data_IF_897299956439
#
_entry.id   IF_897299956439
#
_cell.length_a   1.000
_cell.length_b   1.000
_cell.length_c   1.000
_cell.angle_alpha   90.00
_cell.angle_beta   90.00
_cell.angle_gamma   90.00
#
_symmetry.space_group_name_H-M   'P 1'
#
loop_
_entity.id
_entity.type
_entity.pdbx_description
1 polymer ?
#
# COMPACT_ATOMS: atom_id res chain seq x y z
N UNK A 1 6.22 24.91 -4.10
CA UNK A 1 7.15 24.01 -3.71
C UNK A 1 6.16 22.24 -3.84
N UNK A 2 6.62 21.58 -4.55
CA UNK A 2 6.20 19.52 -4.25
C UNK A 2 6.66 18.73 -3.53
N UNK A 3 5.77 18.18 -2.76
CA UNK A 3 6.81 17.59 -1.81
C UNK A 3 5.26 16.82 -1.29
N UNK A 4 5.71 15.99 -0.09
CA UNK A 4 4.95 14.67 0.40
C UNK A 4 4.28 15.34 1.76
N UNK A 5 3.03 15.57 2.12
CA UNK A 5 2.98 15.87 3.58
C UNK A 5 2.51 14.96 4.77
N UNK A 6 3.47 15.15 5.87
CA UNK A 6 3.50 14.19 6.65
C UNK A 6 3.39 14.42 8.24
N UNK A 7 3.02 13.84 8.99
CA UNK A 7 2.76 14.26 10.64
C UNK A 7 4.58 13.53 11.50
N UNK A 8 5.41 14.63 11.81
CA UNK A 8 6.88 14.38 12.31
C UNK A 8 6.93 14.52 13.71
N UNK A 9 7.16 13.73 14.74
CA UNK A 9 7.03 13.82 15.90
C UNK A 9 8.76 13.10 16.37
N UNK A 10 9.34 14.10 16.85
CA UNK A 10 10.43 13.99 17.68
C UNK A 10 11.37 13.85 16.45
N UNK A 11 11.21 14.48 15.50
CA UNK A 11 12.39 14.58 13.93
C UNK A 11 12.08 13.17 13.45
N UNK A 12 11.00 12.52 13.27
CA UNK A 12 10.63 11.33 13.23
C UNK A 12 9.57 11.03 12.09
N UNK A 13 9.29 10.33 10.53
CA UNK A 13 7.98 10.38 10.32
C UNK A 13 6.98 9.46 10.89
N UNK A 14 5.64 10.08 10.93
CA UNK A 14 4.93 8.85 11.46
C UNK A 14 4.40 8.21 10.37
N UNK A 15 3.41 6.72 10.81
CA UNK A 15 3.01 6.22 9.71
C UNK A 15 1.62 7.16 9.41
N UNK A 16 1.12 6.73 7.86
CA UNK A 16 0.46 7.59 7.61
C UNK A 16 -0.94 7.86 7.93
N UNK A 17 -1.32 6.64 8.77
CA UNK A 17 -2.41 6.36 9.68
C UNK A 17 -2.93 7.85 10.65
N UNK A 18 -1.83 8.17 11.11
CA UNK A 18 -1.62 9.36 11.82
C UNK A 18 -1.61 10.29 11.48
N UNK A 19 -1.44 10.73 10.12
CA UNK A 19 -1.77 11.71 8.74
C UNK A 19 -3.32 12.07 8.58
N UNK A 20 -3.89 10.68 8.55
CA UNK A 20 -5.37 10.44 7.95
C UNK A 20 -6.02 10.82 9.13
N UNK A 21 -5.78 11.00 10.45
CA UNK A 21 -6.50 11.70 11.64
C UNK A 21 -6.61 13.04 11.54
N UNK A 22 -5.81 13.72 11.12
CA UNK A 22 -5.85 15.25 10.27
C UNK A 22 -6.30 15.36 9.19
N UNK A 23 -6.28 14.45 8.02
CA UNK A 23 -6.81 14.84 6.90
C UNK A 23 -8.05 15.12 7.35
N UNK A 24 -8.46 15.79 6.05
CA UNK A 24 -9.78 16.12 5.68
C UNK A 24 -10.85 16.92 7.35
N UNK A 25 -10.22 17.35 8.22
CA UNK A 25 -10.63 18.33 9.04
C UNK A 25 -10.75 19.37 8.79
N UNK A 26 -11.89 20.06 9.27
CA UNK A 26 -12.27 21.65 8.77
C UNK A 26 -11.79 22.34 10.08
N UNK A 27 -11.82 21.82 11.54
CA UNK A 27 -11.15 21.99 12.42
C UNK A 27 -10.19 21.27 13.31
N UNK A 28 -9.01 21.71 13.36
CA UNK A 28 -8.20 21.28 14.49
C UNK A 28 -8.10 21.82 15.63
N UNK A 29 -7.69 20.83 16.86
CA UNK A 29 -7.95 21.70 18.07
C UNK A 29 -6.09 22.32 18.64
N UNK A 30 -6.33 22.78 18.76
CA UNK A 30 -4.72 23.17 19.57
C UNK A 30 -3.80 21.65 20.38
N UNK A 31 -4.76 21.33 20.90
CA UNK A 31 -4.17 19.87 21.49
C UNK A 31 -3.71 18.72 20.35
N UNK A 32 -4.47 18.81 19.17
CA UNK A 32 -3.75 17.80 18.26
C UNK A 32 -3.10 18.33 17.63
N UNK A 33 -2.76 19.47 16.74
CA UNK A 33 -1.80 20.13 16.23
C UNK A 33 -0.56 20.28 17.32
N UNK A 34 -0.51 20.08 18.42
CA UNK A 34 0.67 19.94 19.01
C UNK A 34 1.39 18.23 19.21
N UNK A 35 0.51 17.47 18.85
CA UNK A 35 0.51 15.92 19.06
C UNK A 35 0.67 15.64 18.02
N UNK A 36 0.49 16.64 16.66
CA UNK A 36 0.47 15.72 15.44
C UNK A 36 1.20 16.93 14.23
N UNK A 37 1.84 17.33 14.67
CA UNK A 37 2.43 18.34 13.79
C UNK A 37 2.97 18.28 12.43
N UNK A 38 2.20 18.89 11.34
CA UNK A 38 2.65 18.66 10.31
C UNK A 38 3.84 19.47 9.62
N UNK A 39 4.69 18.67 8.60
CA UNK A 39 5.93 18.55 7.99
C UNK A 39 5.64 18.29 6.32
N UNK A 40 6.07 19.04 5.58
CA UNK A 40 6.59 18.91 3.94
C UNK A 40 7.62 18.31 3.92
N UNK A 41 7.98 17.01 3.34
CA UNK A 41 9.27 16.42 2.92
C UNK A 41 8.55 17.18 1.29
N UNK A 42 9.88 17.73 0.65
CA UNK A 42 9.98 18.34 -0.68
C UNK A 42 10.59 17.74 -1.57
N UNK A 43 10.21 17.29 -2.96
CA UNK A 43 11.05 16.53 -3.18
C UNK A 43 11.10 17.52 -4.82
N UNK A 44 10.31 18.78 -5.22
CA UNK A 44 10.45 19.40 -5.91
C UNK A 44 10.19 21.02 -6.12
N UNK A 45 10.71 21.57 -7.65
CA UNK A 45 9.99 23.31 -7.08
C UNK A 45 9.35 23.71 -8.59
N UNK A 46 8.23 23.94 -8.08
CA UNK A 46 7.19 24.50 -9.49
C UNK A 46 7.60 25.87 -10.18
N UNK A 47 7.35 26.63 -9.26
CA UNK A 47 7.67 28.18 -9.71
C UNK A 47 8.52 28.87 -8.13
N UNK A 48 9.34 30.14 -8.27
CA UNK A 48 9.91 30.80 -7.57
C UNK A 48 9.99 31.89 -7.98
N UNK A 49 9.89 33.22 -7.08
CA UNK A 49 9.76 35.04 -7.79
C UNK A 49 8.70 35.11 -8.68
N UNK A 50 7.85 34.65 -8.75
CA UNK A 50 6.70 34.66 -9.97
C UNK A 50 7.13 33.57 -11.51
N UNK A 51 8.82 33.13 -11.12
CA UNK A 51 8.90 32.31 -12.39
C UNK A 51 8.43 30.90 -12.34
N UNK A 52 7.88 30.29 -13.36
CA UNK A 52 7.48 28.84 -14.17
C UNK A 52 9.02 27.47 -13.94
N UNK A 53 8.89 27.15 -13.14
CA UNK A 53 10.47 26.46 -13.19
C UNK A 53 10.01 25.12 -13.98
N UNK A 54 8.47 24.63 -13.98
CA UNK A 54 8.18 23.54 -14.68
C UNK A 54 9.24 23.09 -16.22
N UNK A 55 9.07 24.02 -16.95
CA UNK A 55 10.17 23.83 -17.97
C UNK A 55 11.10 23.39 -17.90
N UNK A 56 12.12 23.34 -16.70
CA UNK A 56 13.87 23.66 -16.48
C UNK A 56 13.42 21.71 -16.61
N UNK A 57 14.98 21.41 -16.51
CA UNK A 57 15.34 19.81 -16.03
C UNK A 57 15.03 19.41 -14.37
N UNK A 58 14.53 18.44 -13.91
CA UNK A 58 14.76 18.60 -12.28
C UNK A 58 15.96 18.33 -11.81
N UNK A 59 17.27 18.61 -12.67
CA UNK A 59 18.16 18.81 -12.16
C UNK A 59 18.35 20.43 -11.64
N UNK A 60 18.08 21.29 -12.34
CA UNK A 60 18.04 22.45 -12.21
C UNK A 60 16.76 23.12 -11.34
N UNK A 61 15.60 22.06 -11.33
CA UNK A 61 14.99 22.31 -10.22
C UNK A 61 14.78 22.37 -8.84
N UNK A 62 15.79 20.72 -8.75
CA UNK A 62 16.01 20.52 -7.53
C UNK A 62 17.75 21.35 -6.78
N UNK A 63 17.38 21.43 -7.53
CA UNK A 63 19.02 22.60 -7.11
C UNK A 63 18.51 23.97 -6.37
N UNK A 64 17.23 24.72 -7.56
CA UNK A 64 16.81 25.63 -7.00
C UNK A 64 15.92 25.55 -5.82
N UNK A 65 15.20 24.45 -5.32
CA UNK A 65 14.59 23.47 -4.43
C UNK A 65 15.43 23.73 -2.86
N UNK A 66 16.87 23.21 -3.30
CA UNK A 66 18.25 23.26 -1.79
C UNK A 66 17.96 24.50 -1.78
N UNK A 67 18.57 25.44 -2.38
CA UNK A 67 18.98 26.71 -2.19
C UNK A 67 17.73 27.22 -1.42
N UNK A 68 16.38 27.09 -2.09
CA UNK A 68 15.36 27.92 -1.40
C UNK A 68 14.82 27.11 -0.12
N UNK A 69 15.03 25.96 0.00
CA UNK A 69 14.87 25.34 1.31
C UNK A 69 15.94 25.91 2.34
N UNK A 70 16.98 25.60 2.47
CA UNK A 70 18.24 26.76 3.00
C UNK A 70 17.85 27.79 3.21
N UNK A 71 17.57 28.50 2.54
CA UNK A 71 16.81 30.30 2.51
C UNK A 71 15.55 30.06 3.77
N UNK A 72 15.18 29.06 3.32
CA UNK A 72 13.69 29.28 4.07
C UNK A 72 13.90 29.13 5.63
N UNK A 73 14.95 27.87 6.13
CA UNK A 73 15.18 27.46 7.01
C UNK A 73 14.16 27.53 8.33
N UNK A 74 12.84 26.78 7.50
CA UNK A 74 11.94 26.30 8.36
C UNK A 74 12.17 24.93 8.70
N UNK A 75 12.04 24.18 9.64
CA UNK A 75 11.95 22.50 10.52
C UNK A 75 11.32 21.94 10.14
N UNK A 76 10.36 22.58 9.92
CA UNK A 76 8.98 21.33 8.97
C UNK A 76 9.24 21.71 7.72
N UNK A 77 9.88 22.11 6.96
CA UNK A 77 9.86 21.81 5.45
C UNK A 77 11.08 21.45 5.30
N UNK A 78 11.75 19.92 5.01
CA UNK A 78 12.75 19.27 4.78
C UNK A 78 12.83 18.76 3.50
N UNK A 79 13.73 18.71 2.64
CA UNK A 79 14.59 17.71 1.90
C UNK A 79 14.30 16.16 1.34
N UNK A 80 13.68 15.72 0.52
CA UNK A 80 13.66 14.30 0.20
C UNK A 80 15.15 13.90 0.00
N UNK A 81 15.42 12.95 0.75
CA UNK A 81 17.07 12.64 0.28
C UNK A 81 17.12 12.46 -1.19
N UNK A 82 18.25 12.96 -1.94
CA UNK A 82 18.73 12.05 -3.05
C UNK A 82 19.18 10.61 -2.80
N UNK A 83 19.03 9.51 -3.64
CA UNK A 83 19.83 8.24 -3.99
C UNK A 83 20.72 8.58 -4.80
N UNK A 84 22.28 8.40 -4.62
CA UNK A 84 23.35 8.37 -5.53
C UNK A 84 22.54 6.69 -6.42
N UNK A 85 22.95 6.91 -7.36
CA UNK A 85 23.22 5.42 -7.86
C UNK A 85 24.38 5.46 -9.57
N UNK A 86 24.10 4.58 -9.87
CA UNK A 86 25.01 4.18 -10.99
C UNK A 86 24.55 3.04 -12.08
N UNK A 87 24.05 1.68 -11.17
CA UNK A 87 23.63 1.22 -11.74
C UNK A 87 21.99 0.14 -11.15
N UNK A 88 21.10 -0.58 -12.05
CA UNK A 88 19.93 -0.68 -10.85
C UNK A 88 20.19 -1.60 -9.75
N UNK A 89 21.07 -1.93 -9.76
CA UNK A 89 21.75 -2.90 -8.40
C UNK A 89 21.71 -2.36 -7.27
N UNK A 90 22.73 -1.06 -7.27
CA UNK A 90 22.10 0.26 -6.54
C UNK A 90 21.33 0.45 -5.71
N UNK A 91 20.10 0.87 -7.05
CA UNK A 91 18.71 1.10 -6.27
C UNK A 91 18.03 0.08 -5.82
N UNK A 92 18.81 -1.41 -6.19
CA UNK A 92 18.05 -2.84 -5.56
C UNK A 92 18.30 -2.65 -4.29
N UNK A 93 20.02 -2.65 -3.99
CA UNK A 93 19.95 -2.10 -2.76
C UNK A 93 19.70 -1.13 -1.72
N UNK A 94 19.44 0.06 -2.32
CA UNK A 94 19.08 0.85 -1.74
C UNK A 94 17.23 0.63 -1.41
N UNK A 95 16.71 0.16 -2.01
CA UNK A 95 15.44 -0.22 -2.17
C UNK A 95 15.39 -1.15 -1.01
N UNK A 96 16.35 -2.00 -0.46
CA UNK A 96 16.11 -3.11 -0.02
C UNK A 96 16.60 -2.63 2.01
N UNK A 97 17.26 -1.66 1.58
CA UNK A 97 17.98 -0.74 2.79
C UNK A 97 17.90 0.52 2.70
N UNK A 98 16.74 1.40 3.26
CA UNK A 98 16.41 2.81 2.78
C UNK A 98 17.01 3.66 3.79
N UNK A 99 17.31 2.54 5.35
CA UNK A 99 18.16 3.33 6.50
C UNK A 99 19.56 3.83 5.79
N UNK A 100 20.28 2.73 5.29
CA UNK A 100 21.41 2.98 4.93
C UNK A 100 21.58 4.06 3.84
N UNK A 101 20.85 4.23 2.70
CA UNK A 101 20.80 5.00 1.63
C UNK A 101 19.66 6.04 1.82
N UNK A 102 20.06 6.81 3.08
CA UNK A 102 19.71 8.23 3.06
C UNK A 102 18.73 8.80 4.39
N UNK A 103 17.35 7.28 4.42
CA UNK A 103 16.32 7.61 5.09
C UNK A 103 16.15 7.28 6.44
N UNK A 104 17.70 7.33 6.90
CA UNK A 104 18.23 7.04 7.99
C UNK A 104 16.75 6.21 9.19
N UNK A 105 16.52 7.49 10.37
CA UNK A 105 15.43 6.55 10.89
C UNK A 105 13.81 6.56 10.57
N UNK A 106 13.50 6.99 9.17
CA UNK A 106 12.35 6.89 8.75
C UNK A 106 12.12 5.84 7.59
N UNK A 107 13.41 5.21 7.68
CA UNK A 107 13.75 3.58 7.05
C UNK A 107 12.22 3.15 6.67
N UNK A 108 11.18 3.14 8.03
CA UNK A 108 9.99 2.13 8.11
C UNK A 108 9.03 3.11 7.42
N UNK A 109 8.75 4.28 7.22
CA UNK A 109 7.72 4.81 6.86
C UNK A 109 7.97 5.12 5.17
N UNK A 110 9.11 4.96 4.57
CA UNK A 110 9.72 4.39 3.28
C UNK A 110 9.03 3.09 2.12
N UNK A 111 7.99 3.87 1.59
CA UNK A 111 7.41 3.03 0.77
C UNK A 111 8.23 2.52 -0.62
N UNK A 112 9.72 2.99 -0.61
CA UNK A 112 10.64 2.76 -2.16
C UNK A 112 11.33 3.98 -2.66
N UNK A 113 11.44 3.82 -3.67
CA UNK A 113 11.93 4.70 -4.58
C UNK A 113 10.95 5.18 -5.76
N UNK A 114 11.63 6.79 -5.34
CA UNK A 114 10.75 7.74 -6.82
C UNK A 114 12.37 7.97 -7.61
N UNK A 115 12.19 7.60 -8.53
CA UNK A 115 13.16 7.21 -9.95
C UNK A 115 12.91 8.59 -10.73
N UNK A 116 13.91 9.42 -11.35
CA UNK A 116 13.03 10.41 -12.21
C UNK A 116 14.20 10.87 -13.15
N UNK A 117 13.76 10.99 -14.46
CA UNK A 117 14.53 11.81 -15.86
C UNK A 117 15.45 12.84 -15.15
N UNK A 118 16.62 12.98 -15.23
CA UNK A 118 17.17 14.15 -14.28
C UNK A 118 17.38 15.42 -15.51
N UNK A 119 17.02 14.82 -16.59
CA UNK A 119 16.55 16.19 -17.36
C UNK A 119 15.41 16.28 -18.09
N UNK A 120 14.24 16.01 -17.61
CA UNK A 120 13.07 15.89 -18.01
C UNK A 120 12.19 17.32 -17.21
N UNK A 121 11.71 17.93 -18.05
CA UNK A 121 10.66 19.19 -17.24
C UNK A 121 9.73 18.10 -16.81
N UNK A 122 8.48 19.30 -15.36
CA UNK A 122 7.69 18.84 -14.78
C UNK A 122 6.89 18.70 -15.41
N UNK A 123 5.80 17.58 -15.72
CA UNK A 123 4.76 17.27 -16.58
C UNK A 123 3.34 17.27 -15.87
N UNK A 124 1.93 18.09 -15.94
CA UNK A 124 1.46 17.84 -15.03
C UNK A 124 0.10 16.88 -15.81
N UNK A 125 -0.40 16.17 -14.41
CA UNK A 125 -0.88 14.99 -14.67
C UNK A 125 -0.58 13.52 -14.70
N UNK A 126 -1.16 12.58 -15.16
CA UNK A 126 -0.23 11.45 -14.91
C UNK A 126 0.54 10.80 -16.59
N UNK A 127 1.33 11.53 -16.74
CA UNK A 127 2.45 11.34 -17.54
C UNK A 127 3.23 10.25 -17.12
N UNK A 128 3.28 9.05 -18.46
CA UNK A 128 4.12 8.02 -18.21
C UNK A 128 5.73 8.24 -18.78
N UNK A 129 6.68 7.57 -17.94
CA UNK A 129 7.88 7.65 -18.76
C UNK A 129 9.52 8.60 -17.85
N UNK A 130 9.01 9.50 -17.40
CA UNK A 130 10.01 10.35 -17.05
C UNK A 130 9.77 10.15 -15.48
N UNK A 131 8.84 9.66 -14.87
CA UNK A 131 8.76 9.10 -13.40
C UNK A 131 8.37 8.04 -13.07
N UNK A 132 9.18 7.55 -12.38
CA UNK A 132 8.93 6.12 -12.14
C UNK A 132 8.67 5.65 -10.53
N UNK A 133 7.53 5.05 -10.08
CA UNK A 133 7.93 4.60 -8.59
C UNK A 133 8.47 3.17 -8.53
N UNK A 134 8.95 3.09 -7.97
CA UNK A 134 9.63 1.40 -7.25
C UNK A 134 9.49 0.81 -6.33
N UNK A 135 8.62 0.76 -5.79
CA UNK A 135 7.69 0.47 -4.44
C UNK A 135 8.37 -0.54 -4.32
N UNK A 136 8.72 -0.90 -2.46
CA UNK A 136 8.90 -2.45 -2.06
C UNK A 136 8.04 -3.72 -2.62
N UNK A 137 8.64 -4.56 -2.56
CA UNK A 137 8.10 -6.29 -2.98
C UNK A 137 6.63 -5.95 -2.34
N UNK A 138 5.43 -6.38 -2.30
CA UNK A 138 4.01 -6.58 -1.60
C UNK A 138 4.68 -7.94 -0.54
N UNK A 139 3.81 -7.79 0.50
CA UNK A 139 3.65 -9.20 1.42
C UNK A 139 2.81 -9.74 0.21
N UNK A 140 3.01 -11.31 0.46
CA UNK A 140 2.16 -12.30 0.25
C UNK A 140 1.43 -13.35 1.18
N UNK A 141 0.53 -13.52 1.07
CA UNK A 141 -0.06 -14.76 1.65
C UNK A 141 -1.17 -15.99 0.82
N UNK A 142 -0.90 -17.07 0.91
CA UNK A 142 -2.06 -17.65 0.43
C UNK A 142 -3.62 -17.95 1.75
N UNK A 143 -4.41 -17.64 0.93
CA UNK A 143 -5.24 -17.58 1.48
C UNK A 143 -6.88 -18.04 0.92
N UNK A 144 -7.99 -18.54 1.43
CA UNK A 144 -8.79 -19.38 1.01
C UNK A 144 -9.91 -18.51 0.95
N UNK A 145 -10.47 -18.66 -0.83
CA UNK A 145 -11.56 -17.91 -0.88
C UNK A 145 -13.35 -17.82 0.00
N UNK A 146 -13.30 -17.48 0.12
CA UNK A 146 -14.86 -17.67 1.85
C UNK A 146 -16.26 -16.95 0.73
N UNK A 147 -15.91 -15.67 0.39
CA UNK A 147 -17.50 -15.14 0.06
C UNK A 147 -17.30 -14.31 -1.39
N UNK A 148 -18.07 -14.25 -2.48
CA UNK A 148 -17.45 -13.57 -3.07
C UNK A 148 -19.46 -12.45 -3.46
N UNK A 149 -18.87 -11.55 -4.41
CA UNK A 149 -19.84 -10.42 -4.49
C UNK A 149 -20.00 -10.06 -5.95
N UNK A 150 -21.28 -9.91 -6.61
CA UNK A 150 -21.21 -9.48 -7.97
C UNK A 150 -20.82 -7.96 -7.77
N UNK A 151 -20.09 -7.80 -9.03
CA UNK A 151 -19.28 -6.82 -9.29
C UNK A 151 -20.35 -5.71 -9.85
N UNK A 152 -19.95 -4.27 -9.79
CA UNK A 152 -20.88 -3.90 -10.57
C UNK A 152 -20.59 -2.55 -11.87
N UNK A 153 -21.20 -1.96 -12.74
CA UNK A 153 -20.83 -1.64 -13.96
C UNK A 153 -20.27 -2.90 -14.88
N UNK A 154 -19.47 -2.66 -15.84
CA UNK A 154 -18.81 -3.52 -16.94
C UNK A 154 -18.93 -4.79 -16.33
N UNK A 155 -18.59 -5.42 -14.88
CA UNK A 155 -18.41 -6.66 -14.21
C UNK A 155 -19.56 -6.86 -13.67
N UNK A 156 -21.00 -6.21 -13.95
CA UNK A 156 -22.12 -6.48 -13.23
C UNK A 156 -22.73 -7.91 -13.26
N UNK A 157 -21.91 -9.02 -14.51
CA UNK A 157 -22.32 -10.71 -15.25
C UNK A 157 -22.15 -11.26 -14.00
N UNK A 158 -20.64 -10.70 -12.74
CA UNK A 158 -19.35 -11.78 -12.59
C UNK A 158 -19.27 -11.95 -11.21
N UNK A 159 -19.45 -12.45 -10.65
CA UNK A 159 -18.64 -12.37 -8.87
C UNK A 159 -17.06 -11.94 -9.60
N UNK A 160 -16.24 -10.56 -8.58
CA UNK A 160 -15.78 -9.25 -8.79
C UNK A 160 -15.24 -8.99 -8.17
N UNK A 161 -15.10 -9.37 -6.64
CA UNK A 161 -15.24 -8.65 -5.22
C UNK A 161 -15.12 -9.85 -4.45
N UNK A 162 -13.77 -10.64 -3.67
CA UNK A 162 -13.87 -11.47 -3.14
C UNK A 162 -13.32 -11.07 -1.32
N UNK A 163 -14.00 -12.12 -1.00
CA UNK A 163 -13.51 -11.71 0.75
C UNK A 163 -12.66 -13.32 0.88
N UNK A 164 -11.62 -13.32 1.41
CA UNK A 164 -10.65 -14.65 1.90
C UNK A 164 -10.63 -14.45 3.27
N UNK A 165 -9.99 -15.54 3.23
CA UNK A 165 -9.17 -15.99 5.04
C UNK A 165 -8.28 -17.01 5.13
N UNK A 166 -7.84 -16.82 6.22
CA UNK A 166 -6.40 -17.77 6.59
C UNK A 166 -6.92 -18.51 7.69
N UNK A 167 -6.29 -19.77 8.22
CA UNK A 167 -6.65 -20.47 9.21
C UNK A 167 -6.50 -19.68 10.57
N UNK A 168 -7.01 -20.15 11.49
CA UNK A 168 -6.83 -19.39 13.01
C UNK A 168 -6.95 -20.99 13.81
N UNK A 169 -6.34 -21.45 14.73
CA UNK A 169 -6.43 -22.18 15.83
C UNK A 169 -7.62 -21.59 16.91
N UNK A 170 -8.95 -21.86 16.86
CA UNK A 170 -9.72 -22.03 17.31
C UNK A 170 -9.65 -23.24 18.65
N UNK A 171 -11.13 -22.27 19.52
CA UNK A 171 -11.09 -23.95 21.43
C UNK A 171 -11.60 -25.18 20.22
N UNK A 172 -12.48 -25.16 19.28
CA UNK A 172 -12.97 -26.00 18.72
C UNK A 172 -12.52 -26.77 17.24
N UNK A 173 -10.92 -26.05 17.21
CA UNK A 173 -10.08 -26.43 15.82
C UNK A 173 -10.15 -25.50 15.13
N UNK A 174 -9.30 -25.76 14.08
CA UNK A 174 -9.04 -24.33 12.77
C UNK A 174 -10.08 -24.43 12.42
N UNK A 175 -10.55 -23.08 12.52
CA UNK A 175 -11.60 -21.99 11.33
C UNK A 175 -10.84 -21.16 10.61
N UNK A 176 -11.76 -20.84 9.37
CA UNK A 176 -11.15 -19.75 8.55
C UNK A 176 -11.49 -18.36 9.13
N UNK A 177 -10.57 -16.95 9.64
CA UNK A 177 -11.04 -16.06 9.64
C UNK A 177 -10.65 -15.14 8.32
N UNK A 178 -11.50 -14.27 8.07
CA UNK A 178 -11.35 -13.59 6.78
C UNK A 178 -10.22 -11.51 7.22
N UNK A 179 -9.55 -12.19 6.42
CA UNK A 179 -8.34 -10.91 6.72
C UNK A 179 -8.37 -9.76 5.36
N UNK A 180 -9.01 -10.00 4.06
CA UNK A 180 -9.00 -8.90 3.26
C UNK A 180 -10.14 -9.28 2.46
N UNK A 181 -10.80 -8.03 1.65
CA UNK A 181 -11.03 -8.45 0.25
C UNK A 181 -10.49 -7.51 -0.75
N UNK A 182 -10.33 -8.51 -2.00
CA UNK A 182 -9.57 -7.72 -3.12
C UNK A 182 -10.72 -7.86 -4.07
N UNK A 183 -10.65 -7.14 -5.32
CA UNK A 183 -11.55 -6.88 -6.41
C UNK A 183 -10.70 -6.97 -7.81
N UNK A 184 -9.71 -6.83 -7.92
CA UNK A 184 -8.40 -6.86 -8.95
C UNK A 184 -7.16 -7.52 -8.50
N UNK A 185 -6.32 -7.58 -9.81
CA UNK A 185 -5.14 -8.01 -9.47
C UNK A 185 -5.05 -9.84 -10.94
N UNK A 186 -6.47 -10.11 -11.05
CA UNK A 186 -6.70 -11.29 -11.38
C UNK A 186 -6.50 -10.75 -13.52
N UNK A 187 -6.30 -11.61 -14.76
CA UNK A 187 -6.92 -11.52 -15.77
C UNK A 187 -8.39 -11.80 -15.83
N UNK A 188 -8.61 -11.17 -17.02
CA UNK A 188 -10.17 -11.52 -17.70
C UNK A 188 -10.33 -13.03 -17.62
N UNK A 189 -9.35 -13.96 -17.96
CA UNK A 189 -9.44 -15.33 -17.87
C UNK A 189 -9.42 -16.03 -16.78
N UNK A 190 -8.89 -15.65 -15.92
CA UNK A 190 -8.70 -15.95 -13.85
C UNK A 190 -10.38 -15.34 -13.64
N UNK A 191 -10.58 -14.19 -13.95
CA UNK A 191 -12.02 -14.09 -13.71
C UNK A 191 -13.15 -14.86 -14.26
N UNK A 192 -13.26 -15.38 -14.97
CA UNK A 192 -14.34 -16.62 -15.74
C UNK A 192 -13.92 -17.48 -15.21
N UNK A 193 -12.54 -18.49 -14.76
CA UNK A 193 -12.37 -19.13 -13.54
C UNK A 193 -13.01 -18.91 -12.48
N UNK A 194 -12.85 -18.21 -11.54
CA UNK A 194 -13.13 -17.82 -10.72
C UNK A 194 -15.00 -17.70 -10.03
N UNK A 195 -15.21 -16.96 -11.45
CA UNK A 195 -16.66 -17.09 -11.88
C UNK A 195 -17.20 -18.53 -11.88
N UNK A 196 -17.14 -19.32 -12.56
CA UNK A 196 -17.12 -20.28 -12.60
C UNK A 196 -16.96 -21.53 -11.54
N UNK A 197 -16.19 -21.35 -10.85
CA UNK A 197 -15.89 -22.10 -9.27
C UNK A 197 -16.59 -21.59 -7.95
N UNK A 198 -16.90 -19.97 -8.28
CA UNK A 198 -18.23 -18.90 -7.14
C UNK A 198 -19.44 -20.38 -7.37
N UNK A 199 -20.15 -20.16 -9.08
CA UNK A 199 -21.55 -20.45 -9.58
C UNK A 199 -21.65 -21.89 -9.02
N UNK A 200 -20.51 -23.24 -8.99
CA UNK A 200 -20.51 -24.36 -8.77
C UNK A 200 -20.44 -24.56 -7.55
N UNK A 201 -19.84 -23.82 -6.60
CA UNK A 201 -19.28 -24.35 -5.64
C UNK A 201 -20.16 -23.14 -4.30
N UNK A 202 -20.71 -22.33 -4.29
CA UNK A 202 -22.07 -21.32 -3.30
C UNK A 202 -22.77 -22.94 -2.83
N UNK A 203 -22.04 -22.65 -1.62
CA UNK A 203 -23.35 -23.28 -0.07
C UNK A 203 -23.83 -22.34 0.10
N UNK A 204 -23.91 -20.76 0.57
CA UNK A 204 -25.21 -20.36 0.79
C UNK A 204 -25.40 -18.82 0.20
N UNK A 205 -26.38 -18.14 0.25
CA UNK A 205 -26.75 -16.93 -0.70
C UNK A 205 -27.21 -15.97 0.23
N UNK A 206 -26.76 -14.71 0.45
CA UNK A 206 -26.95 -13.81 0.79
C UNK A 206 -27.12 -12.63 0.09
N UNK A 207 -28.02 -12.15 -0.45
CA UNK A 207 -28.81 -10.98 -1.61
C UNK A 207 -27.37 -11.01 -2.62
N UNK A 208 -26.35 -10.62 -2.69
CA UNK A 208 -25.97 -10.42 -4.24
C UNK A 208 -23.95 -10.87 -3.78
N UNK A 209 -23.96 -11.27 -2.72
CA UNK A 209 -22.76 -12.46 -1.96
C UNK A 209 -23.01 -14.10 -1.86
N UNK A 210 -22.32 -14.76 -2.37
CA UNK A 210 -22.29 -16.21 -2.16
C UNK A 210 -21.26 -15.96 -1.33
N UNK A 211 -21.57 -16.96 -0.30
CA UNK A 211 -20.78 -18.05 0.47
C UNK A 211 -20.10 -18.88 -0.19
N UNK A 212 -18.78 -19.44 -0.44
CA UNK A 212 -18.20 -21.09 -1.79
C UNK A 212 -17.89 -21.80 -0.47
N UNK A 213 -17.97 -23.11 -1.15
CA UNK A 213 -17.30 -23.86 -0.18
C UNK A 213 -15.55 -24.11 0.13
N UNK A 214 -15.13 -23.98 1.45
CA UNK A 214 -14.00 -22.87 2.17
C UNK A 214 -13.36 -24.00 3.09
N UNK A 215 -13.87 -25.64 3.42
CA UNK A 215 -13.17 -25.99 4.31
C UNK A 215 -11.71 -27.24 3.82
N UNK A 216 -11.21 -27.18 4.43
CA UNK A 216 -9.99 -28.23 4.79
C UNK A 216 -9.47 -28.47 3.75
N UNK A 217 -10.71 -29.73 3.36
CA UNK A 217 -11.12 -30.63 1.85
C UNK A 217 -10.85 -29.66 0.60
N UNK A 218 -11.82 -28.76 0.50
CA UNK A 218 -12.39 -28.37 -0.52
C UNK A 218 -12.14 -26.73 -0.33
N UNK A 219 -11.72 -26.22 -1.65
CA UNK A 219 -11.69 -24.75 -1.61
C UNK A 219 -11.07 -24.05 -2.50
N UNK A 220 -11.10 -22.61 -2.55
CA UNK A 220 -9.96 -21.83 -3.87
C UNK A 220 -8.93 -21.23 -2.70
N UNK A 221 -7.78 -21.61 -3.25
CA UNK A 221 -6.75 -20.89 -2.92
C UNK A 221 -6.37 -19.83 -3.86
N UNK A 222 -5.83 -18.77 -2.80
CA UNK A 222 -5.64 -17.64 -3.72
C UNK A 222 -4.46 -16.84 -3.32
N UNK A 223 -3.23 -16.69 -3.61
CA UNK A 223 -2.10 -15.54 -3.22
C UNK A 223 -2.57 -14.55 -3.06
N UNK A 224 -2.72 -13.71 -2.48
CA UNK A 224 -3.07 -12.55 -1.99
C UNK A 224 -1.50 -11.87 -1.76
N UNK A 225 -1.63 -10.85 -2.86
CA UNK A 225 -0.50 -9.72 -2.38
C UNK A 225 -0.91 -8.45 -1.73
N UNK A 226 -0.35 -7.62 -0.49
CA UNK A 226 -0.55 -6.57 -0.21
C UNK A 226 0.31 -5.80 0.03
N UNK A 227 0.24 -4.16 0.66
CA UNK A 227 1.21 -3.31 1.06
C UNK A 227 1.33 -3.62 2.47
N UNK A 228 0.72 -3.96 3.34
CA UNK A 228 0.81 -4.24 5.06
C UNK A 228 -0.04 -4.36 5.69
N UNK A 229 -0.32 -3.88 7.01
CA UNK A 229 -1.13 -4.82 7.67
C UNK A 229 -1.21 -3.42 8.86
N UNK A 230 -2.83 -3.90 9.22
CA UNK A 230 -3.09 -2.90 10.19
C UNK A 230 -3.91 -3.63 11.53
N UNK A 231 -3.57 -3.38 13.01
CA UNK A 231 -4.56 -3.64 13.42
C UNK A 231 -5.57 -3.69 14.07
N UNK A 232 -6.66 -4.20 13.74
CA UNK A 232 -7.95 -3.78 13.65
C UNK A 232 -9.05 -4.65 14.58
N UNK A 233 -9.78 -3.93 15.81
CA UNK A 233 -10.53 -4.39 16.73
C UNK A 233 -12.01 -5.10 15.91
N UNK A 234 -12.29 -4.56 14.73
CA UNK A 234 -13.42 -4.31 14.05
C UNK A 234 -13.54 -6.25 13.15
N UNK A 235 -12.47 -6.37 13.17
CA UNK A 235 -12.52 -7.78 12.20
C UNK A 235 -11.79 -8.66 12.94
N UNK A 236 -12.66 -9.79 12.76
CA UNK A 236 -12.28 -11.42 13.77
C UNK A 236 -11.27 -11.85 13.89
N UNK A 237 -10.59 -11.48 12.95
CA UNK A 237 -8.73 -11.56 12.36
C UNK A 237 -8.37 -10.64 13.59
N UNK A 238 -8.58 -10.06 14.03
CA UNK A 238 -7.37 -8.88 14.31
C UNK A 238 -6.51 -8.04 13.67
N UNK A 239 -6.58 -7.83 12.15
CA UNK A 239 -5.97 -7.54 11.21
C UNK A 239 -7.04 -6.86 10.06
N UNK A 240 -6.34 -5.75 9.45
CA UNK A 240 -6.91 -5.26 8.59
C UNK A 240 -5.87 -5.26 7.12
N UNK A 241 -6.01 -5.93 6.09
CA UNK A 241 -4.92 -5.95 5.27
C UNK A 241 -4.75 -4.45 4.10
N UNK A 242 -3.96 -4.10 4.11
CA UNK A 242 -3.43 -2.86 3.11
C UNK A 242 -3.49 -2.78 1.53
N UNK A 243 -4.80 -2.27 0.79
CA UNK A 243 -4.53 -2.59 -0.56
C UNK A 243 -4.48 -4.47 -1.16
N UNK A 244 -4.84 -5.13 -0.50
CA UNK A 244 -4.92 -6.65 -1.19
C UNK A 244 -5.30 -6.47 -2.33
N UNK A 245 -4.39 -7.29 -3.42
CA UNK A 245 -4.46 -7.58 -4.43
C UNK A 245 -4.62 -9.50 -5.47
N UNK A 246 -5.23 -9.99 -5.75
CA UNK A 246 -4.62 -11.30 -6.36
C UNK A 246 -3.78 -11.20 -6.84
N UNK A 247 -2.73 -11.91 -6.80
CA UNK A 247 -1.54 -12.27 -7.07
C UNK A 247 -1.49 -13.58 -8.24
N UNK A 248 -2.07 -14.67 -7.91
CA UNK A 248 -2.65 -15.58 -8.64
C UNK A 248 -3.45 -16.91 -8.22
N UNK A 249 -4.00 -17.08 -8.77
CA UNK A 249 -4.49 -18.57 -8.29
C UNK A 249 -4.03 -19.55 -8.29
N UNK A 250 -3.88 -20.64 -6.93
CA UNK A 250 -3.30 -22.09 -6.60
C UNK A 250 -4.28 -22.83 -6.52
N UNK A 251 -4.78 -23.04 -7.63
CA UNK A 251 -5.21 -24.52 -8.05
C UNK A 251 -4.13 -25.82 -7.74
N UNK A 252 -2.99 -25.57 -7.09
CA UNK A 252 -1.94 -26.06 -6.64
C UNK A 252 -1.96 -26.26 -5.79
N UNK A 253 -2.65 -25.87 -4.54
CA UNK A 253 -2.89 -25.78 -3.41
C UNK A 253 -3.71 -26.34 -2.42
N UNK A 254 -3.71 -27.06 -1.66
CA UNK A 254 -5.62 -27.27 -1.08
C UNK A 254 -5.45 -26.48 -0.18
N UNK A 255 -6.79 -26.27 0.66
CA UNK A 255 -6.82 -25.35 1.72
C UNK A 255 -6.61 -24.99 2.69
N UNK A 256 -6.43 -26.61 3.27
CA UNK A 256 -5.60 -27.16 4.45
C UNK A 256 -4.32 -26.44 4.41
N UNK A 257 -3.71 -26.24 3.60
CA UNK A 257 -2.25 -25.61 3.38
C UNK A 257 -2.20 -24.70 3.16
N UNK A 258 -3.00 -23.88 3.43
CA UNK A 258 -3.19 -22.27 3.38
C UNK A 258 -2.80 -21.76 4.77
N UNK A 259 -2.04 -20.68 4.39
CA UNK A 259 -1.63 -19.98 5.73
C UNK A 259 -2.18 -19.76 6.90
N UNK A 260 -1.75 -19.46 8.04
CA UNK A 260 -2.26 -19.22 9.21
C UNK A 260 -2.16 -18.03 9.74
N UNK A 261 -3.15 -17.27 10.55
CA UNK A 261 -3.00 -15.65 11.01
C UNK A 261 -1.87 -15.84 11.97
N UNK A 262 -0.90 -16.37 12.21
CA UNK A 262 0.05 -15.97 12.74
C UNK A 262 1.08 -15.96 11.99
N UNK A 263 1.25 -16.49 10.37
CA UNK A 263 1.49 -15.43 9.17
C UNK A 263 1.89 -14.10 9.23
N UNK A 264 0.34 -13.71 9.21
CA UNK A 264 -0.10 -12.14 9.29
C UNK A 264 0.78 -11.72 10.62
N UNK A 265 0.28 -11.74 11.41
CA UNK A 265 0.66 -11.22 12.66
C UNK A 265 2.50 -11.28 12.89
N UNK A 266 3.33 -11.61 12.29
CA UNK A 266 4.68 -11.57 12.26
C UNK A 266 4.92 -10.52 11.31
N UNK A 267 3.71 -10.10 10.49
CA UNK A 267 4.38 -8.74 9.88
C UNK A 267 3.76 -7.94 10.47
N UNK A 268 2.96 -7.31 11.38
CA UNK A 268 2.58 -5.99 11.94
C UNK A 268 4.05 -6.03 12.52
N UNK A 269 3.99 -4.32 12.42
CA UNK A 269 5.09 -3.41 13.43
C UNK A 269 4.70 -3.97 14.82
N UNK A 270 6.03 -4.41 15.45
CA UNK A 270 6.22 -4.40 16.91
C UNK A 270 5.78 -3.25 17.68
N UNK A 271 4.99 -3.12 17.93
CA UNK A 271 4.51 -2.25 18.97
C UNK A 271 4.42 -0.83 18.71
N UNK A 272 3.96 0.26 18.66
CA UNK A 272 3.57 1.70 18.99
C UNK A 272 2.11 1.55 19.77
#
# INVERSE_FOLDING_TARGET
IDGELLIVVDGRVQPFATLQQRLNRKTVSPAQFAAMPAAIRAYDLLAEGGEDLRPLPFTHRRARLEAFVARLGDPAIDLSPMVPFRSWDDLAAARADPAAHGAGGDAEAVEGLMIKRAAAPYLPGRVRGEWFKWKRDPFEVDAVLMYAQRGHGKRSSFYSDYTFGVWRRGAEGRELVPVGKAYFGFTDEELKQIDRFVRTHTVNRFGPVREVVHGEAEGLVMQVAFEGLNRSTRHKSGVAMRFPRIARLRWDKRPADADEIETLLALLPAGG
#
